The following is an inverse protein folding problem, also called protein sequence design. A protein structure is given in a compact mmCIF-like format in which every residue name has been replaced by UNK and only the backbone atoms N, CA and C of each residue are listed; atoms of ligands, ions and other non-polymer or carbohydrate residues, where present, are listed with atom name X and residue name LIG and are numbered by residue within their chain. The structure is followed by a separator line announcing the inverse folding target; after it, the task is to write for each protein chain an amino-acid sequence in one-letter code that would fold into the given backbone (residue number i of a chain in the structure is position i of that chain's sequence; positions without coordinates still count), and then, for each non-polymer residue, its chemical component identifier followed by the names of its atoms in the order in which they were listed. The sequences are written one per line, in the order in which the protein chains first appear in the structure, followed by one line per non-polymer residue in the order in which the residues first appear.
data_IF_571168524605
#
_entry.id   IF_571168524605
#
_cell.length_a   1.000
_cell.length_b   1.000
_cell.length_c   1.000
_cell.angle_alpha   90.00
_cell.angle_beta   90.00
_cell.angle_gamma   90.00
#
_symmetry.space_group_name_H-M   'P 1'
#
loop_
_entity.id
_entity.type
_entity.pdbx_description
1 polymer ?
#
# COMPACT_ATOMS: atom_id res chain seq x y z
N UNK A 1 -7.90 -7.32 -15.96
CA UNK A 1 -7.32 -8.62 -16.55
C UNK A 1 -5.88 -9.01 -16.20
N UNK A 2 -5.55 -10.19 -16.26
CA UNK A 2 -3.96 -10.11 -15.73
C UNK A 2 -3.59 -10.33 -17.42
N UNK A 3 -1.76 -9.88 -17.29
CA UNK A 3 -0.78 -10.07 -18.60
C UNK A 3 0.08 -10.69 -17.31
N UNK A 4 0.50 -11.87 -17.87
CA UNK A 4 1.62 -12.65 -17.34
C UNK A 4 3.45 -12.41 -18.58
N UNK A 5 4.28 -12.01 -17.94
CA UNK A 5 6.02 -11.99 -19.16
C UNK A 5 6.16 -10.87 -18.19
N UNK A 6 7.60 -11.20 -18.61
CA UNK A 6 8.96 -10.29 -17.89
C UNK A 6 9.72 -9.51 -18.86
N UNK A 7 9.29 -9.64 -20.17
CA UNK A 7 9.85 -9.17 -21.62
C UNK A 7 9.17 -7.82 -22.18
N UNK A 8 9.88 -7.04 -22.94
CA UNK A 8 9.25 -6.26 -23.21
C UNK A 8 7.51 -5.77 -24.06
N UNK A 9 7.07 -7.11 -24.60
CA UNK A 9 6.06 -7.06 -25.27
C UNK A 9 5.35 -7.47 -24.16
N UNK A 10 5.26 -8.36 -23.11
CA UNK A 10 3.74 -8.48 -22.09
C UNK A 10 3.82 -6.71 -21.25
N UNK A 11 5.05 -5.96 -21.32
CA UNK A 11 5.05 -4.69 -20.83
C UNK A 11 4.32 -3.79 -22.13
N UNK A 12 4.52 -3.57 -23.05
CA UNK A 12 4.12 -3.45 -24.33
C UNK A 12 2.55 -3.10 -24.31
N UNK A 13 2.05 -4.58 -24.07
CA UNK A 13 0.41 -5.21 -24.09
C UNK A 13 -0.38 -4.83 -23.10
N UNK A 14 0.34 -4.88 -21.60
CA UNK A 14 -0.39 -4.02 -21.06
C UNK A 14 -0.78 -2.51 -20.81
N UNK A 15 0.31 -1.55 -21.23
CA UNK A 15 0.16 -0.17 -21.56
C UNK A 15 -0.91 0.01 -22.23
N UNK A 16 -0.30 -0.89 -23.85
CA UNK A 16 -2.11 -1.19 -25.00
C UNK A 16 -3.20 -0.73 -24.48
N UNK A 17 -3.37 -2.54 -23.63
CA UNK A 17 -4.80 -2.06 -23.09
C UNK A 17 -5.14 -1.32 -22.32
N UNK A 18 -4.27 -0.85 -21.23
CA UNK A 18 -4.37 0.27 -20.42
C UNK A 18 -4.99 1.57 -20.43
N UNK A 19 -4.34 1.86 -21.84
CA UNK A 19 -4.17 3.53 -22.25
C UNK A 19 -4.98 3.49 -23.76
N UNK A 20 -5.15 2.37 -24.42
CA UNK A 20 -5.93 2.37 -25.46
C UNK A 20 -7.17 2.04 -25.72
N UNK A 21 -7.46 0.96 -24.71
CA UNK A 21 -8.85 0.25 -24.55
C UNK A 21 -9.43 0.51 -23.17
N UNK A 22 -8.71 1.10 -22.26
CA UNK A 22 -9.40 1.80 -21.09
C UNK A 22 -9.25 0.60 -20.01
N UNK A 23 -9.01 -0.63 -20.36
CA UNK A 23 -9.15 -1.47 -19.30
C UNK A 23 -8.30 -1.57 -18.22
N UNK A 24 -8.41 -2.15 -17.53
CA UNK A 24 -8.18 -2.79 -16.13
C UNK A 24 -6.89 -3.57 -16.02
N UNK A 25 -5.37 -3.25 -16.25
CA UNK A 25 -4.98 -4.37 -15.85
C UNK A 25 -3.91 -4.39 -15.11
N UNK A 26 -3.28 -5.67 -14.84
CA UNK A 26 -2.67 -5.86 -13.80
C UNK A 26 -1.45 -6.89 -14.48
N UNK A 27 0.00 -6.77 -14.71
CA UNK A 27 1.25 -7.05 -15.21
C UNK A 27 1.74 -7.72 -14.28
N UNK A 28 2.37 -9.27 -14.30
CA UNK A 28 3.19 -9.79 -13.55
C UNK A 28 3.62 -10.60 -14.10
N UNK A 29 5.00 -10.04 -13.51
CA UNK A 29 6.61 -9.63 -13.83
C UNK A 29 7.26 -11.15 -12.91
N UNK A 30 7.02 -12.66 -13.55
CA UNK A 30 8.22 -13.31 -12.41
C UNK A 30 9.48 -13.14 -12.43
N UNK A 31 10.12 -13.53 -10.98
CA UNK A 31 10.92 -13.16 -10.66
C UNK A 31 12.34 -13.66 -11.95
N UNK A 32 13.13 -13.02 -12.16
CA UNK A 32 14.69 -13.24 -13.18
C UNK A 32 14.94 -14.86 -12.68
N UNK A 33 15.42 -15.72 -13.21
CA UNK A 33 15.96 -16.68 -12.40
C UNK A 33 17.12 -16.45 -12.14
N UNK A 34 17.68 -14.95 -13.25
CA UNK A 34 19.03 -14.23 -12.10
C UNK A 34 19.41 -13.85 -11.29
N UNK A 35 18.40 -13.00 -10.63
CA UNK A 35 18.51 -11.67 -10.04
C UNK A 35 17.30 -11.83 -9.06
N UNK A 36 16.64 -13.34 -8.48
CA UNK A 36 16.00 -13.69 -7.22
C UNK A 36 16.51 -13.30 -5.96
N UNK A 37 16.53 -12.32 -5.66
CA UNK A 37 16.44 -12.02 -4.27
C UNK A 37 14.48 -12.36 -4.06
N UNK A 38 14.94 -13.30 -2.55
CA UNK A 38 13.44 -13.86 -2.00
C UNK A 38 13.09 -12.36 -2.05
N UNK A 39 11.55 -12.09 -2.48
CA UNK A 39 10.76 -10.77 -1.95
C UNK A 39 10.89 -10.41 -0.95
N UNK A 40 10.97 -9.54 -0.13
CA UNK A 40 10.48 -8.88 1.04
C UNK A 40 9.58 -8.72 1.68
N UNK A 41 8.89 -9.64 1.90
CA UNK A 41 7.66 -9.70 1.89
C UNK A 41 7.61 -10.11 3.51
N UNK A 42 8.00 -8.92 4.31
CA UNK A 42 8.06 -9.50 5.75
C UNK A 42 8.75 -8.12 6.20
N UNK A 43 9.17 -7.30 5.58
CA UNK A 43 9.80 -5.61 6.68
C UNK A 43 8.72 -4.14 6.21
N UNK A 44 8.59 -4.54 4.95
CA UNK A 44 7.51 -3.47 4.51
C UNK A 44 6.40 -3.24 5.38
N UNK A 45 5.46 -4.39 4.80
CA UNK A 45 4.24 -4.28 5.07
C UNK A 45 4.15 -4.39 7.19
N UNK A 46 5.08 -4.70 7.68
CA UNK A 46 5.30 -4.68 9.57
C UNK A 46 5.15 -3.10 9.76
N UNK A 47 5.92 -2.08 8.86
CA UNK A 47 6.26 -0.90 8.94
C UNK A 47 5.01 -0.44 8.72
N UNK A 48 4.56 -0.68 7.42
CA UNK A 48 3.11 -0.12 7.29
C UNK A 48 1.89 -0.07 8.48
N UNK A 49 1.56 -1.51 8.81
CA UNK A 49 0.87 -2.03 10.22
C UNK A 49 1.22 -1.13 11.28
N UNK A 50 2.59 -1.21 11.86
CA UNK A 50 2.57 -0.30 12.60
C UNK A 50 2.43 1.60 12.78
N UNK A 51 2.89 1.83 11.42
CA UNK A 51 2.29 3.41 11.06
C UNK A 51 0.89 3.56 11.29
N UNK A 52 0.16 2.64 10.98
CA UNK A 52 -1.73 2.40 11.05
C UNK A 52 -1.93 2.55 12.24
N UNK A 53 -0.93 1.57 13.22
CA UNK A 53 -1.67 1.89 14.26
C UNK A 53 -1.70 2.88 15.21
N UNK A 54 -0.07 3.14 14.71
CA UNK A 54 0.09 4.93 15.48
C UNK A 54 -1.12 5.52 15.47
N UNK A 55 -1.56 5.92 13.57
CA UNK A 55 -2.91 6.67 13.77
C UNK A 55 -3.69 6.52 13.78
N UNK A 56 -4.18 5.44 13.80
CA UNK A 56 -5.53 4.59 14.39
C UNK A 56 -5.69 5.18 16.33
N UNK A 57 -4.43 4.94 16.82
CA UNK A 57 -4.64 5.17 18.14
C UNK A 57 -4.70 6.85 18.79
N UNK A 58 -4.03 7.49 17.98
CA UNK A 58 -3.98 9.14 17.52
C UNK A 58 -5.15 9.41 17.56
N UNK A 59 -5.81 8.70 16.15
CA UNK A 59 -7.46 9.52 16.29
C UNK A 59 -8.55 8.66 17.63
N UNK A 60 -7.94 7.65 17.69
CA UNK A 60 -8.99 7.56 18.92
C UNK A 60 -8.57 8.13 20.20
N UNK A 61 -7.59 8.45 20.59
CA UNK A 61 -7.39 9.90 21.52
C UNK A 61 -8.05 11.18 21.26
N UNK A 62 -7.62 11.34 19.98
CA UNK A 62 -8.70 12.55 19.40
C UNK A 62 -10.23 12.89 19.99
N UNK A 63 -10.95 11.64 19.91
CA UNK A 63 -12.24 11.38 19.94
C UNK A 63 -12.63 11.64 21.59
N UNK A 64 -11.37 11.36 22.65
CA UNK A 64 -11.79 10.76 23.78
C UNK A 64 -11.31 12.44 24.28
N UNK A 65 -10.74 13.49 23.58
CA UNK A 65 -10.86 15.04 23.99
C UNK A 65 -11.84 15.70 24.43
N UNK A 66 -12.81 15.29 23.13
CA UNK A 66 -13.81 16.76 22.84
C UNK A 66 -14.79 16.16 23.69
N UNK A 67 -14.69 15.64 24.78
CA UNK A 67 -15.77 15.33 26.11
C UNK A 67 -15.43 15.95 27.18
N UNK A 68 -13.96 16.32 27.71
CA UNK A 68 -13.17 17.07 28.63
C UNK A 68 -13.36 18.36 28.52
N UNK A 69 -13.33 19.39 27.77
CA UNK A 69 -13.02 20.54 27.57
C UNK A 69 -14.24 21.71 28.84
N UNK A 70 -13.46 21.78 29.92
CA UNK A 70 -13.75 22.46 31.20
C UNK A 70 -13.85 22.23 32.32
N UNK A 71 -12.99 21.67 33.37
CA UNK A 71 -11.76 23.28 34.10
C UNK A 71 -11.04 22.99 34.86
N UNK A 72 -9.90 23.65 34.90
CA UNK A 72 -8.72 23.49 36.18
C UNK A 72 -8.68 24.83 36.67
N UNK A 73 -8.37 24.83 38.06
CA UNK A 73 -8.26 26.12 38.80
C UNK A 73 -9.17 26.26 39.56
N UNK A 74 -8.90 26.97 40.69
CA UNK A 74 -7.57 27.01 41.55
C UNK A 74 -8.14 26.82 43.31
N UNK A 75 -7.35 26.83 44.04
CA UNK A 75 -7.17 26.93 45.92
C UNK A 75 -8.11 26.31 46.65
#
# INVERSE_FOLDING_TARGET
MVVCGDDGLAHRLAAELRGVYGEQVTLVVPPDRRTARPPVVGRARAASAALFDRVVSAAVGSVGRTGAAGQPAAA
#
